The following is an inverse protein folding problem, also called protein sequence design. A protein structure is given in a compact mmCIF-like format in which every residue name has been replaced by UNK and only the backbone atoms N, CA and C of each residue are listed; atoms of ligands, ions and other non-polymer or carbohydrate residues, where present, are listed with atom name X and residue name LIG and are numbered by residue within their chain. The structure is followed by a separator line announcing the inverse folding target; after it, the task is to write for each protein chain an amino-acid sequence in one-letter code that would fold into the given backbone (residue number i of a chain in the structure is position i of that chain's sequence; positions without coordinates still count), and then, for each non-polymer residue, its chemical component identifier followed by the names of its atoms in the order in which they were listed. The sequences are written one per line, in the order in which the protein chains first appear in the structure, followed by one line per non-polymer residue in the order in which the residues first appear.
data_IF_766651011832
#
_entry.id   IF_766651011832
#
_cell.length_a   1.000
_cell.length_b   1.000
_cell.length_c   1.000
_cell.angle_alpha   90.00
_cell.angle_beta   90.00
_cell.angle_gamma   90.00
#
_symmetry.space_group_name_H-M   'P 1'
#
loop_
_entity.id
_entity.type
_entity.pdbx_description
1 polymer ?
#
# COMPACT_ATOMS: atom_id res chain seq x y z
N UNK A 1 1.95 5.73 -27.73
CA UNK A 1 2.84 6.74 -26.96
C UNK A 1 2.29 7.28 -25.56
N UNK A 2 1.07 7.84 -25.71
CA UNK A 2 0.68 7.98 -24.17
C UNK A 2 1.02 7.06 -22.78
N UNK A 3 1.10 6.04 -22.59
CA UNK A 3 1.43 5.17 -21.59
C UNK A 3 2.95 4.97 -21.38
N UNK A 4 3.76 5.65 -22.44
CA UNK A 4 5.27 5.93 -22.09
C UNK A 4 5.75 7.56 -20.87
N UNK A 5 4.46 8.54 -21.19
CA UNK A 5 4.44 9.52 -20.71
C UNK A 5 4.00 9.26 -19.32
N UNK A 6 2.87 8.65 -19.20
CA UNK A 6 2.05 8.66 -17.91
C UNK A 6 2.67 7.65 -17.13
N UNK A 7 3.77 6.46 -17.81
CA UNK A 7 4.79 5.39 -16.97
C UNK A 7 5.92 6.70 -16.78
N UNK A 8 6.83 7.08 -17.27
CA UNK A 8 7.56 8.43 -17.01
C UNK A 8 7.33 9.03 -16.19
N UNK A 9 6.28 9.76 -15.49
CA UNK A 9 5.60 10.83 -14.65
C UNK A 9 5.45 9.77 -13.28
N UNK A 10 5.04 8.69 -13.17
CA UNK A 10 4.44 7.67 -12.13
C UNK A 10 5.91 7.36 -11.49
N UNK A 11 6.63 6.95 -12.87
CA UNK A 11 8.29 6.50 -12.40
C UNK A 11 9.42 7.23 -11.77
N UNK A 12 9.33 8.70 -12.11
CA UNK A 12 9.98 9.44 -11.28
C UNK A 12 9.79 9.88 -9.90
N UNK A 13 8.26 9.73 -9.96
CA UNK A 13 7.87 10.08 -8.67
C UNK A 13 7.23 8.94 -7.78
N UNK A 14 7.98 7.64 -8.09
CA UNK A 14 8.34 6.36 -7.56
C UNK A 14 9.67 6.63 -7.59
N UNK A 15 10.37 6.73 -7.77
CA UNK A 15 12.19 6.76 -7.74
C UNK A 15 12.36 7.53 -6.60
N UNK A 16 12.00 8.91 -6.89
CA UNK A 16 12.19 10.36 -5.76
C UNK A 16 11.71 9.59 -4.31
N UNK A 17 10.67 8.67 -4.01
CA UNK A 17 10.38 8.30 -2.79
C UNK A 17 10.96 6.59 -2.68
N UNK A 18 11.19 5.94 -3.61
CA UNK A 18 12.14 4.37 -4.07
C UNK A 18 13.16 4.69 -2.66
N UNK A 19 13.76 6.05 -2.51
CA UNK A 19 15.05 6.33 -1.68
C UNK A 19 14.56 5.55 -0.37
N UNK A 20 13.94 5.81 0.55
CA UNK A 20 12.90 5.12 1.70
C UNK A 20 12.78 3.78 1.71
N UNK A 21 12.65 3.30 0.47
CA UNK A 21 12.23 1.46 0.57
C UNK A 21 13.01 0.59 0.15
N UNK A 22 14.14 0.80 -0.39
CA UNK A 22 14.63 -0.05 -0.92
C UNK A 22 15.77 -0.98 -0.30
N UNK A 23 15.42 -1.33 1.26
CA UNK A 23 16.01 -2.62 1.70
C UNK A 23 16.02 -3.85 0.18
N UNK A 24 16.66 -4.94 1.30
CA UNK A 24 16.82 -6.37 0.30
C UNK A 24 15.24 -6.77 -0.05
N UNK A 25 14.19 -7.14 0.68
CA UNK A 25 12.83 -7.00 0.65
C UNK A 25 12.47 -6.04 -0.74
N UNK A 26 12.70 -4.97 -0.25
CA UNK A 26 12.01 -3.84 -1.16
C UNK A 26 12.39 -4.50 -2.77
N UNK A 27 13.52 -4.52 -3.31
CA UNK A 27 14.24 -5.16 -4.41
C UNK A 27 13.73 -5.99 -4.85
N UNK A 28 13.77 -7.58 -4.37
CA UNK A 28 13.23 -8.50 -4.79
C UNK A 28 11.79 -8.28 -5.09
N UNK A 29 10.91 -7.66 -4.50
CA UNK A 29 9.90 -7.32 -4.86
C UNK A 29 9.63 -6.15 -5.64
N UNK A 30 10.59 -5.36 -5.84
CA UNK A 30 10.25 -4.44 -7.40
C UNK A 30 10.95 -5.40 -8.20
N UNK A 31 11.84 -6.26 -8.43
CA UNK A 31 12.19 -6.90 -9.36
C UNK A 31 11.42 -8.15 -10.38
N UNK A 32 10.68 -8.55 -9.09
CA UNK A 32 9.71 -9.49 -9.66
C UNK A 32 8.61 -8.97 -9.96
N UNK A 33 8.38 -7.54 -9.33
CA UNK A 33 7.05 -6.30 -9.78
C UNK A 33 6.85 -6.17 -11.49
N UNK A 34 8.75 -5.71 -11.27
CA UNK A 34 8.47 -4.72 -12.73
C UNK A 34 8.53 -6.01 -13.68
N UNK A 35 8.90 -7.17 -13.81
CA UNK A 35 8.90 -7.81 -15.03
C UNK A 35 7.56 -9.03 -15.07
N UNK A 36 6.71 -8.80 -14.35
CA UNK A 36 5.40 -9.26 -14.23
C UNK A 36 4.70 -7.83 -14.74
N UNK A 37 4.73 -6.73 -14.41
CA UNK A 37 4.06 -5.51 -15.10
C UNK A 37 4.52 -5.74 -16.38
N UNK A 38 5.62 -5.67 -16.93
CA UNK A 38 5.85 -5.28 -18.25
C UNK A 38 5.20 -6.62 -18.91
N UNK A 39 4.95 -8.01 -18.31
CA UNK A 39 3.94 -8.81 -19.11
C UNK A 39 2.65 -8.73 -18.72
N UNK A 40 2.27 -7.63 -17.81
CA UNK A 40 0.93 -7.72 -17.59
C UNK A 40 -0.24 -6.65 -18.53
N UNK A 41 -0.98 -7.59 -18.88
CA UNK A 41 -1.99 -7.18 -19.84
C UNK A 41 -3.08 -6.10 -19.46
N UNK A 42 -3.54 -4.90 -20.07
CA UNK A 42 -4.37 -4.25 -19.71
C UNK A 42 -5.40 -4.78 -18.74
N UNK A 43 -6.16 -5.77 -18.65
CA UNK A 43 -7.19 -6.40 -18.12
C UNK A 43 -6.31 -7.26 -16.76
N UNK A 44 -5.18 -7.47 -16.59
CA UNK A 44 -4.08 -7.91 -15.45
C UNK A 44 -4.28 -6.77 -14.92
N UNK A 45 -4.12 -5.97 -15.29
CA UNK A 45 -3.58 -4.50 -14.17
C UNK A 45 -4.65 -3.68 -13.89
N UNK A 46 -5.88 -3.96 -14.48
CA UNK A 46 -7.47 -3.85 -14.08
C UNK A 46 -7.43 -4.52 -12.64
N UNK A 47 -7.41 -5.66 -12.94
CA UNK A 47 -8.04 -6.67 -11.73
C UNK A 47 -6.63 -6.84 -10.73
N UNK A 48 -5.06 -6.69 -10.87
CA UNK A 48 -4.68 -5.92 -10.12
C UNK A 48 -5.04 -5.21 -9.22
N UNK A 49 -5.37 -3.74 -9.36
CA UNK A 49 -5.75 -2.73 -9.27
C UNK A 49 -7.27 -3.04 -7.93
N UNK A 50 -8.12 -3.71 -8.70
CA UNK A 50 -9.07 -3.62 -8.28
C UNK A 50 -9.04 -4.88 -6.86
N UNK A 51 -8.37 -5.69 -7.17
CA UNK A 51 -7.97 -7.10 -6.16
C UNK A 51 -6.99 -6.37 -4.94
N UNK A 52 -5.73 -4.88 -5.28
CA UNK A 52 -5.13 -5.07 -4.45
C UNK A 52 -6.29 -3.32 -3.45
N UNK A 53 -7.29 -3.11 -4.17
CA UNK A 53 -7.96 -2.45 -3.55
C UNK A 53 -9.31 -2.74 -2.56
N UNK A 54 -9.73 -4.28 -3.07
CA UNK A 54 -10.11 -4.58 -2.43
C UNK A 54 -9.77 -5.48 -0.77
N UNK A 55 -8.22 -6.15 -1.03
CA UNK A 55 -7.62 -6.18 -0.18
C UNK A 55 -7.43 -5.72 1.15
N UNK A 56 -6.90 -4.30 0.59
CA UNK A 56 -6.70 -2.45 1.36
C UNK A 56 -7.72 -2.45 2.40
N UNK A 57 -9.56 -2.84 1.68
CA UNK A 57 -10.44 -2.39 2.30
C UNK A 57 -10.60 -3.09 3.27
N UNK A 58 -10.11 -4.41 2.77
CA UNK A 58 -10.10 -6.16 3.91
C UNK A 58 -9.38 -5.52 5.79
N UNK A 59 -8.18 -5.18 5.05
CA UNK A 59 -7.17 -4.83 5.82
C UNK A 59 -7.81 -3.79 6.88
N UNK A 60 -7.97 -2.59 6.17
CA UNK A 60 -8.63 -1.42 6.87
C UNK A 60 -9.77 -1.70 8.19
N UNK A 61 -10.70 -3.01 7.53
CA UNK A 61 -11.63 -2.88 8.60
C UNK A 61 -11.19 -3.23 9.25
N UNK A 62 -9.96 -4.63 9.57
CA UNK A 62 -9.42 -5.44 10.76
C UNK A 62 -8.45 -4.32 11.53
N UNK A 63 -7.83 -3.20 11.06
CA UNK A 63 -7.14 -2.25 11.61
C UNK A 63 -8.08 -1.53 12.53
N UNK A 64 -9.21 -1.03 12.59
CA UNK A 64 -10.13 -0.51 12.49
C UNK A 64 -10.91 -0.96 13.39
N UNK A 65 -11.54 -2.39 13.49
CA UNK A 65 -11.64 -3.26 14.64
C UNK A 65 -10.91 -3.26 15.63
N UNK A 66 -9.59 -3.44 15.62
CA UNK A 66 -8.15 -3.62 16.51
C UNK A 66 -8.12 -2.21 17.13
N UNK A 67 -8.28 -1.20 16.14
CA UNK A 67 -7.97 0.06 16.89
C UNK A 67 -9.42 0.52 17.52
N UNK A 68 -10.49 -0.06 17.58
CA UNK A 68 -11.60 0.04 18.26
C UNK A 68 -11.51 -0.80 19.54
N UNK A 69 -11.22 -1.44 19.53
CA UNK A 69 -10.75 -2.66 20.70
C UNK A 69 -9.96 -2.24 21.17
N UNK A 70 -8.64 -1.51 20.87
CA UNK A 70 -7.54 -1.35 21.94
C UNK A 70 -8.32 0.64 22.45
N UNK A 71 -9.55 1.38 21.89
CA UNK A 71 -9.98 2.16 22.60
C UNK A 71 -10.72 1.97 23.66
N UNK A 72 -11.41 0.72 23.38
CA UNK A 72 -12.05 -0.16 24.71
C UNK A 72 -10.82 -0.10 25.61
N UNK A 73 -9.83 -0.82 25.54
CA UNK A 73 -8.93 -1.32 26.57
C UNK A 73 -8.23 -0.66 27.33
N UNK A 74 -8.05 0.85 26.79
CA UNK A 74 -7.47 2.07 27.43
C UNK A 74 -8.63 2.33 28.67
N UNK A 75 -8.65 1.79 29.68
CA UNK A 75 -9.82 2.48 30.74
C UNK A 75 -9.58 4.52 31.23
N UNK A 76 -10.43 5.01 31.34
CA UNK A 76 -10.66 6.57 31.73
C UNK A 76 -9.55 6.56 33.01
N UNK A 77 -8.22 6.69 33.14
CA UNK A 77 -7.48 7.56 33.80
C UNK A 77 -8.47 8.77 34.00
N UNK A 78 -9.50 8.06 35.01
CA UNK A 78 -10.28 9.09 35.52
C UNK A 78 -9.10 10.36 36.70
N UNK A 79 -9.50 11.33 36.25
CA UNK A 79 -8.93 12.11 36.99
C UNK A 79 -9.43 12.38 38.45
N UNK A 80 -9.46 11.44 39.27
CA UNK A 80 -10.22 11.47 40.57
C UNK A 80 -9.26 12.46 41.41
N UNK A 81 -10.45 13.61 41.64
CA UNK A 81 -9.91 14.51 42.37
C UNK A 81 -8.92 14.54 43.69
N UNK A 82 -8.32 15.04 43.44
CA UNK A 82 -7.24 15.29 44.96
C UNK A 82 -6.55 16.74 44.86
#
# INVERSE_FOLDING_TARGET
MIGKIIGAILGKQVADHSASISGPTGAILGAVSGTVLRRASLPALIGLAAGGYALKKYKDRRDRETAKRKSFETPPVQPSAA
#
